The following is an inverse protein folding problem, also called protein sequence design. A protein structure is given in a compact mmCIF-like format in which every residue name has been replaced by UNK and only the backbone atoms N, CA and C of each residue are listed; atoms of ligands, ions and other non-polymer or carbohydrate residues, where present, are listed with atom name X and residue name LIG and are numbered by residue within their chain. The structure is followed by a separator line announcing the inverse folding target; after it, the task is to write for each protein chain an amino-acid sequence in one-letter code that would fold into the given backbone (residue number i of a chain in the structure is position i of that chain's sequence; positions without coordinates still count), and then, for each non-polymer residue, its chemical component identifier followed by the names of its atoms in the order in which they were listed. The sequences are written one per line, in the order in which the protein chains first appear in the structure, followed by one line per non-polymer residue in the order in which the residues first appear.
data_IF_890959561598
#
_entry.id   IF_890959561598
#
_cell.length_a   1.000
_cell.length_b   1.000
_cell.length_c   1.000
_cell.angle_alpha   90.00
_cell.angle_beta   90.00
_cell.angle_gamma   90.00
#
_symmetry.space_group_name_H-M   'P 1'
#
loop_
_entity.id
_entity.type
_entity.pdbx_description
1 polymer ?
#
# COMPACT_ATOMS: atom_id res chain seq x y z
N UNK A 1 31.97 12.09 15.87
CA UNK A 1 31.79 10.04 15.55
C UNK A 1 29.75 10.57 15.91
N UNK A 2 29.08 10.19 15.36
CA UNK A 2 27.80 9.76 15.49
C UNK A 2 27.62 8.43 15.35
N UNK A 3 27.15 7.99 16.31
CA UNK A 3 26.65 6.33 16.40
C UNK A 3 25.84 6.36 15.32
N UNK A 4 26.39 5.18 13.96
CA UNK A 4 24.61 5.19 13.21
C UNK A 4 24.19 4.05 13.72
N UNK A 5 22.98 4.61 14.77
CA UNK A 5 22.10 3.59 14.97
C UNK A 5 21.72 2.40 14.20
N UNK A 6 21.69 1.14 14.32
CA UNK A 6 21.11 0.44 13.05
C UNK A 6 20.12 0.76 12.73
N UNK A 7 19.72 1.10 11.38
CA UNK A 7 18.46 0.95 11.14
C UNK A 7 17.74 -0.35 11.21
N UNK A 8 16.59 -0.52 11.27
CA UNK A 8 15.49 -1.31 11.44
C UNK A 8 15.55 -2.26 10.11
N UNK A 9 15.36 -3.53 9.98
CA UNK A 9 14.69 -4.53 8.84
C UNK A 9 13.88 -5.01 9.24
N UNK A 10 13.21 -4.95 10.24
CA UNK A 10 12.21 -5.28 10.09
C UNK A 10 10.73 -4.21 10.81
N UNK A 11 9.82 -3.60 10.77
CA UNK A 11 8.85 -3.11 11.13
C UNK A 11 7.63 -3.32 11.95
N UNK A 12 7.27 -3.30 12.78
CA UNK A 12 5.77 -3.83 13.63
C UNK A 12 4.84 -3.33 12.88
N UNK A 13 4.37 -2.19 12.07
CA UNK A 13 3.46 -1.64 11.45
C UNK A 13 3.62 -1.31 10.11
N UNK A 14 2.73 -1.36 9.12
CA UNK A 14 2.73 -1.07 7.79
C UNK A 14 3.50 0.15 7.12
N UNK A 15 2.81 1.72 8.31
CA UNK A 15 2.99 3.06 8.00
C UNK A 15 3.70 3.53 9.29
N UNK A 16 5.12 3.60 9.49
CA UNK A 16 5.58 3.98 10.84
C UNK A 16 5.55 5.41 10.81
N UNK A 17 4.79 6.29 9.49
CA UNK A 17 5.13 7.58 9.66
C UNK A 17 3.29 8.38 9.72
N UNK A 18 2.53 7.30 9.85
CA UNK A 18 0.95 7.53 9.93
C UNK A 18 0.80 8.71 10.66
N UNK A 19 1.39 9.68 11.76
CA UNK A 19 1.33 10.74 12.69
C UNK A 19 1.57 11.92 12.03
N UNK A 20 2.23 12.23 10.47
CA UNK A 20 2.54 13.42 10.28
C UNK A 20 1.76 14.15 9.63
N UNK A 21 -0.23 14.20 9.68
CA UNK A 21 -1.03 14.91 8.74
C UNK A 21 -1.76 15.49 9.67
N UNK A 22 -2.64 16.86 9.20
CA UNK A 22 -1.89 16.87 7.83
C UNK A 22 -1.17 17.83 7.71
N UNK A 23 -0.35 18.00 6.51
CA UNK A 23 0.44 19.04 6.20
C UNK A 23 -0.35 19.95 5.35
N UNK A 24 0.31 21.23 5.32
CA UNK A 24 -0.56 22.30 4.65
C UNK A 24 -0.04 21.86 3.34
N UNK A 25 -1.20 21.66 2.21
CA UNK A 25 -0.67 21.34 0.76
C UNK A 25 -1.04 22.34 -0.14
N UNK A 26 0.28 23.05 -1.37
CA UNK A 26 -0.77 23.98 -1.83
C UNK A 26 -1.61 23.52 -2.89
N UNK A 27 -2.46 24.10 -3.50
CA UNK A 27 -3.00 23.53 -4.69
C UNK A 27 -2.42 23.78 -5.65
N UNK A 28 -2.73 22.81 -6.90
CA UNK A 28 -2.52 22.78 -8.35
C UNK A 28 -1.60 23.94 -8.92
N UNK A 29 -2.51 24.85 -8.56
CA UNK A 29 -2.19 26.26 -9.12
C UNK A 29 -1.36 27.31 -9.12
N UNK A 30 -0.75 27.10 -7.16
CA UNK A 30 0.29 27.38 -6.33
C UNK A 30 1.76 26.32 -6.49
N UNK A 31 1.57 25.26 -7.15
CA UNK A 31 2.76 24.73 -7.36
C UNK A 31 3.59 25.44 -8.01
N UNK A 32 5.20 25.00 -8.04
CA UNK A 32 6.20 26.16 -9.02
C UNK A 32 6.03 24.74 -10.23
N UNK A 33 6.67 25.50 -11.10
CA UNK A 33 6.73 24.45 -12.11
C UNK A 33 8.55 24.29 -12.43
N UNK A 34 8.40 22.72 -12.16
CA UNK A 34 9.69 22.04 -12.37
C UNK A 34 9.92 21.11 -13.38
N UNK A 35 11.14 21.40 -14.40
CA UNK A 35 11.28 20.34 -15.60
C UNK A 35 12.18 19.64 -15.21
N UNK A 36 12.40 19.21 -14.17
CA UNK A 36 12.91 17.85 -13.92
C UNK A 36 12.39 17.07 -12.70
N UNK A 37 12.93 15.73 -12.31
CA UNK A 37 11.77 14.81 -11.47
C UNK A 37 12.39 15.79 -9.87
N UNK A 38 11.18 15.56 -9.03
CA UNK A 38 11.08 16.37 -8.02
C UNK A 38 12.23 15.86 -7.04
N UNK A 39 13.49 16.73 -6.01
CA UNK A 39 14.06 15.62 -4.95
C UNK A 39 13.69 15.03 -4.22
N UNK A 40 13.71 13.41 -3.91
CA UNK A 40 13.20 12.86 -3.02
C UNK A 40 13.63 12.87 -1.37
N UNK A 41 14.51 13.94 -1.43
CA UNK A 41 15.01 14.15 -0.37
C UNK A 41 14.97 15.94 0.38
N UNK A 42 14.43 16.96 -0.77
CA UNK A 42 14.09 18.36 -0.50
C UNK A 42 13.14 17.68 0.31
N UNK A 43 12.67 18.72 1.28
CA UNK A 43 11.19 19.18 2.29
C UNK A 43 10.03 19.41 1.58
N UNK A 44 8.77 19.24 1.70
CA UNK A 44 7.37 19.63 0.87
C UNK A 44 7.36 21.46 1.08
N UNK A 45 7.75 21.98 2.05
CA UNK A 45 8.09 23.40 2.21
C UNK A 45 9.07 23.65 2.02
N UNK A 46 10.16 23.25 1.16
CA UNK A 46 11.26 23.94 0.65
C UNK A 46 12.47 24.24 1.43
N UNK A 47 12.20 24.05 3.07
CA UNK A 47 13.35 24.51 3.67
C UNK A 47 14.37 24.66 3.52
N UNK A 48 15.06 23.10 2.49
CA UNK A 48 16.17 22.67 2.69
C UNK A 48 16.56 21.10 2.48
N UNK A 49 17.20 20.28 2.31
CA UNK A 49 16.99 18.61 2.27
C UNK A 49 17.24 18.12 3.10
N UNK A 50 17.23 16.93 3.44
CA UNK A 50 17.54 15.46 4.48
C UNK A 50 19.02 15.46 4.22
N UNK A 51 19.15 14.97 5.54
CA UNK A 51 20.33 14.65 6.29
C UNK A 51 20.38 13.41 6.70
N UNK A 52 19.66 13.38 7.86
CA UNK A 52 19.54 11.90 8.57
C UNK A 52 18.51 10.90 8.39
N UNK A 53 18.87 9.43 8.78
CA UNK A 53 17.63 8.65 8.13
C UNK A 53 16.78 8.90 9.45
N UNK A 54 16.87 9.40 10.19
CA UNK A 54 15.59 9.70 11.47
C UNK A 54 14.59 10.32 10.47
N UNK A 55 15.04 11.00 10.10
CA UNK A 55 14.22 12.37 9.26
C UNK A 55 13.07 11.85 7.66
N UNK A 56 13.77 10.20 7.35
CA UNK A 56 13.21 10.05 6.27
C UNK A 56 11.99 9.49 6.05
N UNK A 57 11.43 8.82 7.64
CA UNK A 57 9.81 8.37 8.44
C UNK A 57 9.54 9.93 7.61
N UNK A 58 9.64 11.33 8.48
CA UNK A 58 8.80 12.46 8.12
C UNK A 58 8.81 12.50 6.31
N UNK A 59 10.03 12.25 5.58
CA UNK A 59 9.56 12.63 4.06
C UNK A 59 8.88 11.63 3.51
N UNK A 60 8.77 10.29 3.84
CA UNK A 60 8.11 9.51 3.14
C UNK A 60 6.22 9.97 3.73
N UNK A 61 6.46 9.96 4.63
CA UNK A 61 4.95 10.59 4.51
C UNK A 61 4.87 11.53 4.10
N UNK A 62 5.31 13.15 3.78
CA UNK A 62 5.28 13.76 3.01
C UNK A 62 4.82 13.70 1.38
N UNK A 63 6.13 12.89 1.04
CA UNK A 63 5.71 12.02 -0.30
C UNK A 63 4.07 11.21 -0.60
N UNK A 64 4.02 10.68 0.43
CA UNK A 64 2.88 9.59 0.19
C UNK A 64 1.62 10.40 0.08
N UNK A 65 1.70 11.86 1.04
CA UNK A 65 0.46 12.45 0.73
C UNK A 65 0.28 13.46 -0.20
N UNK A 66 1.41 14.11 -0.89
CA UNK A 66 1.57 14.40 -2.26
C UNK A 66 1.14 13.56 -3.05
N UNK A 67 1.45 12.40 -3.23
CA UNK A 67 1.02 11.43 -4.01
C UNK A 67 -0.59 11.43 -4.18
N UNK A 68 -0.75 11.29 -2.80
CA UNK A 68 -2.60 10.89 -2.54
C UNK A 68 -3.60 12.30 -2.61
N UNK A 69 -2.98 12.97 -2.63
CA UNK A 69 -3.34 14.53 -2.85
C UNK A 69 -3.47 15.00 -4.37
N UNK A 70 -2.61 14.94 -5.01
CA UNK A 70 -2.50 15.33 -6.76
C UNK A 70 -2.81 14.45 -7.69
N UNK A 71 -2.77 13.22 -7.07
CA UNK A 71 -2.79 11.73 -8.13
C UNK A 71 -3.97 11.02 -7.59
N UNK A 72 -3.28 10.01 -6.84
CA UNK A 72 -3.79 8.82 -6.47
C UNK A 72 -5.01 8.91 -5.91
N UNK A 73 -5.33 9.88 -5.16
CA UNK A 73 -6.77 10.04 -4.42
C UNK A 73 -6.20 9.87 -2.70
N UNK A 74 -7.19 10.25 -1.65
CA UNK A 74 -7.21 9.64 -0.64
C UNK A 74 -7.35 8.20 0.06
N UNK A 75 -6.04 7.65 0.22
CA UNK A 75 -6.44 6.20 0.45
C UNK A 75 -7.31 6.15 1.93
N UNK A 76 -8.10 5.56 1.97
CA UNK A 76 -9.56 5.07 3.06
C UNK A 76 -8.92 4.86 4.58
N UNK A 77 -9.24 5.31 5.70
CA UNK A 77 -8.87 4.73 6.76
C UNK A 77 -10.12 3.94 7.26
N UNK A 78 -9.57 2.64 7.71
CA UNK A 78 -10.41 2.05 8.07
C UNK A 78 -10.23 1.10 9.23
N UNK A 79 -11.01 0.55 10.31
CA UNK A 79 -10.37 0.59 11.64
C UNK A 79 -10.07 -1.51 11.31
N UNK A 80 -9.40 -2.03 11.80
CA UNK A 80 -8.52 -3.21 11.70
C UNK A 80 -10.22 -4.15 12.26
N UNK A 81 -11.28 -3.84 13.32
CA UNK A 81 -12.32 -4.44 13.69
C UNK A 81 -13.62 -4.24 12.10
N UNK A 82 -12.82 -3.84 11.14
CA UNK A 82 -14.13 -3.92 10.12
C UNK A 82 -13.56 -5.40 9.05
N UNK A 83 -12.60 -5.48 9.57
CA UNK A 83 -12.00 -7.00 8.60
C UNK A 83 -11.95 -7.70 9.54
N UNK A 84 -12.53 -9.04 8.49
CA UNK A 84 -12.50 -10.23 9.01
C UNK A 84 -11.78 -11.28 8.00
N UNK A 85 -10.88 -12.22 8.51
CA UNK A 85 -10.35 -13.26 7.65
C UNK A 85 -9.56 -14.25 8.25
N UNK A 86 -10.01 -15.08 7.41
CA UNK A 86 -10.04 -16.72 7.76
C UNK A 86 -9.55 -17.64 6.65
N UNK A 87 -7.92 -18.49 6.91
CA UNK A 87 -8.13 -19.39 6.04
C UNK A 87 -8.69 -20.83 6.02
N UNK A 88 -9.51 -21.32 5.15
CA UNK A 88 -10.12 -22.16 4.65
C UNK A 88 -9.61 -23.03 3.60
N UNK A 89 -8.81 -24.17 4.03
CA UNK A 89 -8.05 -25.22 3.15
C UNK A 89 -6.64 -24.22 2.81
N UNK A 90 -6.87 -24.31 1.59
CA UNK A 90 -5.75 -23.59 0.81
C UNK A 90 -5.84 -21.71 -0.01
N UNK A 91 -7.29 -21.13 0.61
CA UNK A 91 -7.65 -19.79 0.37
C UNK A 91 -8.01 -19.03 1.64
N UNK A 92 -7.29 -17.49 1.63
CA UNK A 92 -7.66 -16.53 2.57
C UNK A 92 -9.01 -15.93 1.93
N UNK A 93 -9.83 -15.76 3.00
CA UNK A 93 -11.21 -15.09 2.74
C UNK A 93 -10.92 -14.01 3.40
N UNK A 94 -10.83 -13.11 2.89
CA UNK A 94 -11.58 -11.73 3.46
C UNK A 94 -12.28 -11.03 3.25
N UNK A 95 -13.21 -10.11 4.41
CA UNK A 95 -14.30 -9.59 4.89
C UNK A 95 -14.18 -8.13 5.18
N UNK A 96 -14.30 -7.32 4.08
CA UNK A 96 -14.06 -6.01 4.66
C UNK A 96 -15.30 -5.45 4.78
N UNK A 97 -15.88 -4.53 6.10
CA UNK A 97 -17.18 -3.46 6.09
C UNK A 97 -17.36 -2.04 6.36
N UNK A 98 -17.70 -1.78 5.71
CA UNK A 98 -17.73 -0.08 5.91
C UNK A 98 -19.08 0.78 5.03
N UNK A 99 -19.31 1.19 5.82
CA UNK A 99 -20.64 2.21 5.71
C UNK A 99 -22.06 1.05 5.35
N UNK A 100 -21.92 -0.23 5.98
CA UNK A 100 -23.09 -0.67 6.24
C UNK A 100 -23.19 -1.85 4.79
N UNK A 101 -22.25 -1.43 4.10
CA UNK A 101 -21.81 -2.80 2.91
C UNK A 101 -20.26 -3.25 3.13
N UNK A 102 -20.26 -4.74 2.55
CA UNK A 102 -19.61 -5.55 2.11
C UNK A 102 -18.70 -5.79 1.28
N UNK A 103 -17.44 -6.27 1.37
CA UNK A 103 -16.84 -6.43 0.33
C UNK A 103 -16.06 -8.21 0.73
N UNK A 104 -16.10 -8.85 -0.16
CA UNK A 104 -15.52 -9.91 0.11
C UNK A 104 -13.98 -10.59 -0.91
N UNK A 105 -13.24 -11.01 -0.54
CA UNK A 105 -12.06 -11.13 -0.84
C UNK A 105 -11.54 -12.60 -0.78
N UNK A 106 -11.46 -13.33 -2.12
CA UNK A 106 -10.51 -14.48 -1.68
C UNK A 106 -9.13 -14.14 -2.12
N UNK A 107 -7.96 -14.90 -1.48
CA UNK A 107 -6.45 -14.92 -2.10
C UNK A 107 -6.40 -16.70 -2.50
N UNK A 108 -6.09 -17.16 -2.68
CA UNK A 108 -5.21 -18.62 -3.31
C UNK A 108 -3.81 -18.57 -2.58
N UNK A 109 -3.41 -19.18 -1.53
CA UNK A 109 -2.07 -19.72 -0.71
C UNK A 109 -1.62 -20.80 -1.88
N UNK A 110 -0.63 -20.59 -1.85
CA UNK A 110 0.38 -21.93 -2.17
C UNK A 110 1.40 -22.12 -1.38
N UNK A 111 1.53 -23.01 -1.20
CA UNK A 111 2.44 -23.63 0.14
C UNK A 111 3.79 -24.22 -0.61
N UNK A 112 5.21 -24.21 -0.24
CA UNK A 112 6.05 -24.90 -0.13
C UNK A 112 6.02 -25.84 0.93
N UNK A 113 6.56 -26.69 0.71
CA UNK A 113 6.74 -28.55 1.44
C UNK A 113 7.16 -27.56 2.99
N UNK A 114 6.70 -28.05 4.25
CA UNK A 114 7.32 -28.13 5.66
C UNK A 114 6.31 -27.97 6.67
N UNK A 115 6.55 -27.22 7.92
CA UNK A 115 5.89 -26.87 8.48
C UNK A 115 5.54 -25.38 8.84
N UNK A 116 6.04 -24.63 7.99
CA UNK A 116 6.48 -22.97 8.13
C UNK A 116 6.35 -22.60 9.69
N UNK A 117 6.84 -21.55 10.00
CA UNK A 117 5.74 -20.51 8.75
C UNK A 117 6.71 -20.10 7.69
N UNK A 118 6.45 -19.74 6.74
CA UNK A 118 7.12 -18.94 5.14
C UNK A 118 7.27 -18.07 5.08
N UNK A 119 8.19 -16.98 4.65
CA UNK A 119 7.89 -15.82 3.47
C UNK A 119 7.06 -15.88 2.56
N UNK A 120 6.16 -14.88 2.66
CA UNK A 120 5.30 -14.99 1.37
C UNK A 120 5.64 -13.70 0.13
N UNK A 121 4.99 -13.90 -1.05
CA UNK A 121 5.03 -12.98 -1.88
C UNK A 121 3.27 -13.01 -2.55
N UNK A 122 2.96 -11.95 -2.30
CA UNK A 122 1.46 -11.55 -2.83
C UNK A 122 2.15 -10.77 -4.30
N UNK A 123 0.98 -11.67 -5.40
CA UNK A 123 1.23 -11.26 -6.71
C UNK A 123 0.44 -10.82 -7.11
N UNK A 124 0.26 -9.98 -7.64
CA UNK A 124 -1.19 -9.19 -8.64
C UNK A 124 -1.65 -10.14 -10.03
N UNK A 125 -2.48 -10.39 -9.82
CA UNK A 125 -3.59 -10.95 -10.75
C UNK A 125 -2.96 -12.66 -10.38
N UNK A 126 -1.59 -12.52 -10.53
CA UNK A 126 -1.05 -13.95 -10.63
C UNK A 126 -0.44 -14.71 -9.44
N UNK A 127 0.27 -15.76 -9.00
CA UNK A 127 0.68 -16.26 -7.79
C UNK A 127 2.14 -15.30 -7.39
N UNK A 128 2.68 -15.11 -8.78
CA UNK A 128 3.98 -13.79 -8.28
C UNK A 128 3.84 -13.08 -8.72
N UNK A 129 2.84 -12.31 -9.53
CA UNK A 129 2.56 -11.52 -10.99
C UNK A 129 3.49 -11.67 -12.21
N UNK A 130 4.18 -11.65 -12.72
CA UNK A 130 4.38 -12.26 -13.41
C UNK A 130 6.30 -12.30 -13.88
N UNK A 131 6.72 -12.92 -12.55
CA UNK A 131 8.24 -13.45 -11.97
C UNK A 131 7.74 -15.06 -12.23
N UNK A 132 9.08 -15.70 -12.96
CA UNK A 132 8.55 -16.84 -12.52
C UNK A 132 8.94 -17.99 -10.87
N UNK A 133 7.63 -18.61 -11.10
CA UNK A 133 7.25 -19.42 -9.87
C UNK A 133 8.19 -20.01 -9.36
N UNK A 134 9.28 -20.66 -10.14
CA UNK A 134 10.17 -21.44 -9.64
C UNK A 134 10.90 -20.86 -8.83
N UNK A 135 11.63 -19.54 -8.80
CA UNK A 135 12.27 -18.80 -8.48
C UNK A 135 11.47 -18.86 -6.26
N UNK A 136 10.53 -18.72 -6.44
CA UNK A 136 10.17 -18.66 -5.17
C UNK A 136 9.90 -20.29 -4.70
N UNK A 137 9.37 -21.24 -5.20
CA UNK A 137 9.13 -22.57 -4.79
C UNK A 137 10.72 -23.21 -4.38
N UNK A 138 11.72 -23.02 -5.10
CA UNK A 138 13.13 -23.34 -5.06
C UNK A 138 13.34 -22.50 -3.46
N UNK A 139 12.96 -21.46 -2.97
CA UNK A 139 13.39 -20.75 -2.06
C UNK A 139 12.68 -20.97 -0.55
N UNK A 140 11.68 -21.52 -0.68
CA UNK A 140 10.54 -22.30 -0.16
C UNK A 140 9.49 -20.95 0.42
N UNK A 141 8.98 -19.83 -0.50
CA UNK A 141 8.69 -19.09 -0.60
C UNK A 141 7.17 -19.28 -0.85
N UNK A 142 5.96 -19.33 -0.30
CA UNK A 142 4.56 -19.02 -0.02
C UNK A 142 4.08 -17.95 -0.98
N UNK A 143 3.31 -18.68 -2.08
CA UNK A 143 2.86 -17.63 -2.88
C UNK A 143 1.47 -17.36 -2.68
N UNK A 144 0.87 -15.95 -2.90
CA UNK A 144 -0.55 -15.36 -2.25
C UNK A 144 -1.29 -14.73 -3.72
N UNK A 145 -2.31 -14.82 -4.75
CA UNK A 145 -2.65 -14.75 -5.07
C UNK A 145 -3.83 -13.56 -4.60
N UNK A 146 -3.49 -12.28 -4.89
CA UNK A 146 -3.82 -10.71 -5.30
C UNK A 146 -4.76 -10.61 -6.71
N UNK A 147 -6.58 -11.37 -6.37
CA UNK A 147 -7.03 -11.03 -7.46
C UNK A 147 -7.99 -9.65 -7.45
N UNK A 148 -7.03 -8.76 -8.28
CA UNK A 148 -7.21 -7.39 -8.17
C UNK A 148 -8.81 -7.30 -8.73
N UNK A 149 -9.06 -7.96 -9.85
CA UNK A 149 -10.86 -7.91 -10.06
C UNK A 149 -11.74 -7.72 -9.37
N UNK A 150 -11.65 -8.59 -8.06
CA UNK A 150 -12.11 -8.43 -6.90
C UNK A 150 -12.50 -7.25 -6.59
N UNK A 151 -11.97 -6.26 -6.90
CA UNK A 151 -11.87 -4.84 -5.75
C UNK A 151 -11.58 -3.62 -7.03
N UNK A 152 -10.77 -3.87 -8.29
CA UNK A 152 -11.04 -2.55 -9.13
C UNK A 152 -11.20 -3.76 -11.12
N UNK A 153 -11.21 -2.99 -11.76
CA UNK A 153 -11.43 -3.12 -12.84
C UNK A 153 -10.28 -2.42 -13.67
N UNK A 154 -10.04 -2.90 -14.58
CA UNK A 154 -8.50 -3.00 -15.70
C UNK A 154 -8.62 -1.73 -16.64
N UNK A 155 -10.30 -1.40 -16.63
CA UNK A 155 -10.77 -0.64 -17.92
C UNK A 155 -10.96 0.99 -17.47
N UNK A 156 -11.16 1.72 -18.53
CA UNK A 156 -11.06 2.75 -19.02
C UNK A 156 -12.38 3.53 -18.37
N UNK A 157 -13.09 2.85 -17.74
CA UNK A 157 -14.74 3.53 -16.94
C UNK A 157 -14.11 3.05 -15.74
N UNK A 158 -14.92 4.41 -15.00
CA UNK A 158 -14.27 3.57 -13.60
C UNK A 158 -15.94 3.96 -12.31
N UNK A 159 -15.73 3.92 -11.12
CA UNK A 159 -16.59 4.59 -10.41
C UNK A 159 -17.97 3.47 -9.41
N UNK A 160 -17.69 2.09 -10.25
CA UNK A 160 -18.56 0.88 -10.14
C UNK A 160 -18.07 -0.23 -9.60
N UNK A 161 -16.88 -0.08 -9.43
CA UNK A 161 -15.91 -1.23 -8.65
C UNK A 161 -16.43 -1.68 -7.69
N UNK A 162 -16.22 -2.96 -6.90
CA UNK A 162 -16.74 -3.60 -5.92
C UNK A 162 -16.33 -2.65 -4.76
N UNK A 163 -14.92 -2.16 -4.98
CA UNK A 163 -14.25 -1.11 -3.62
C UNK A 163 -15.39 0.03 -3.73
N UNK A 164 -15.98 0.75 -4.74
CA UNK A 164 -16.60 2.04 -4.46
C UNK A 164 -17.93 2.30 -3.99
N UNK A 165 -18.45 0.67 -3.79
CA UNK A 165 -19.34 0.66 -2.68
C UNK A 165 -19.41 0.70 -0.94
N UNK A 166 -17.73 0.82 -0.84
CA UNK A 166 -17.26 0.89 0.35
C UNK A 166 -17.00 2.27 0.53
N UNK A 167 -16.78 3.14 -0.22
CA UNK A 167 -16.90 4.57 -0.39
C UNK A 167 -17.09 5.48 -1.33
N UNK A 168 -18.42 5.22 -1.65
CA UNK A 168 -19.18 6.29 -2.64
C UNK A 168 -19.15 7.69 -2.74
N UNK A 169 -18.49 8.35 -1.53
CA UNK A 169 -18.09 9.57 -1.34
C UNK A 169 -16.91 9.84 -1.99
N UNK A 170 -15.83 8.55 -2.90
CA UNK A 170 -14.86 8.46 -3.51
C UNK A 170 -14.79 8.13 -4.89
N UNK A 171 -15.88 8.51 -5.17
CA UNK A 171 -15.86 7.75 -6.57
C UNK A 171 -15.81 8.97 -7.68
N UNK A 172 -16.04 10.60 -7.34
CA UNK A 172 -16.04 11.73 -8.48
C UNK A 172 -15.02 12.39 -7.86
N UNK A 173 -14.34 12.34 -9.10
CA UNK A 173 -13.44 13.82 -9.26
C UNK A 173 -13.72 14.60 -10.56
#
# INVERSE_FOLDING_TARGET
MYAQSQIPLVYDKEDTGSRNFPLETPSINELPEIHTLPDPFAWADGHGTLTDFKDWERRRSEISWQLQYYELGIKPKISKDSIEAIIEKDTLRIVIRNNGKKLALNALVKYPEGKGPFPAIIGIGLPTGSLPEELFHKRNIAQIVFNFEQIMSHTQKRGHEPINQLYPEQTSN
#
